data_IF_482787102258
#
_entry.id   IF_482787102258
#
_cell.length_a   1.000
_cell.length_b   1.000
_cell.length_c   1.000
_cell.angle_alpha   90.00
_cell.angle_beta   90.00
_cell.angle_gamma   90.00
#
_symmetry.space_group_name_H-M   'P 1'
#
loop_
_entity.id
_entity.type
_entity.pdbx_description
1 polymer ?
#
# COMPACT_ATOMS: atom_id res chain seq x y z
N UNK A 1 -4.23 3.26 11.92
CA UNK A 1 -4.23 3.83 10.12
C UNK A 1 -5.26 5.39 10.32
N UNK A 2 -4.80 6.10 9.31
CA UNK A 2 -5.41 7.27 9.14
C UNK A 2 -6.00 7.73 7.89
N UNK A 3 -7.21 8.55 7.66
CA UNK A 3 -7.25 9.22 6.22
C UNK A 3 -6.05 9.70 5.52
N UNK A 4 -6.22 9.48 4.33
CA UNK A 4 -5.24 10.20 3.06
C UNK A 4 -5.57 10.58 2.19
N UNK A 5 -5.72 11.87 2.17
CA UNK A 5 -6.72 12.64 1.44
C UNK A 5 -5.39 13.43 0.17
N UNK A 6 -5.63 12.31 -1.07
CA UNK A 6 -5.06 12.67 -1.63
C UNK A 6 -4.94 14.31 -2.59
N UNK A 7 -3.79 15.05 -2.61
CA UNK A 7 -3.65 16.64 -2.67
C UNK A 7 -3.34 16.79 -4.62
N UNK A 8 -3.27 15.56 -5.14
CA UNK A 8 -2.90 15.86 -6.35
C UNK A 8 -1.39 15.53 -6.79
N UNK A 9 -1.43 15.85 -8.36
CA UNK A 9 0.49 15.27 -8.76
C UNK A 9 0.41 17.16 -9.19
N UNK A 10 1.42 17.45 -8.97
CA UNK A 10 2.49 18.25 -9.80
C UNK A 10 1.91 18.32 -11.49
N UNK A 11 1.64 19.14 -11.91
CA UNK A 11 1.89 19.56 -13.38
C UNK A 11 2.60 18.92 -14.48
N UNK A 12 3.82 19.18 -13.86
CA UNK A 12 4.69 18.06 -14.77
C UNK A 12 5.05 16.86 -14.53
N UNK A 13 4.65 16.47 -13.29
CA UNK A 13 4.48 14.57 -12.94
C UNK A 13 3.17 14.04 -13.91
N UNK A 14 1.87 14.62 -14.01
CA UNK A 14 0.74 14.39 -14.52
C UNK A 14 0.79 14.26 -15.22
N UNK A 15 1.57 15.83 -16.25
CA UNK A 15 1.61 15.44 -17.38
C UNK A 15 2.47 14.18 -18.01
N UNK A 16 3.75 14.02 -17.18
CA UNK A 16 4.53 12.20 -17.90
C UNK A 16 4.10 11.25 -17.91
N UNK A 17 2.41 11.02 -17.12
CA UNK A 17 1.58 9.94 -16.70
C UNK A 17 1.00 9.79 -18.02
N UNK A 18 0.46 11.54 -18.18
CA UNK A 18 -0.51 11.44 -19.24
C UNK A 18 0.00 10.93 -20.80
N UNK A 19 1.34 11.45 -21.21
CA UNK A 19 2.02 10.92 -21.92
C UNK A 19 2.82 9.39 -21.73
N UNK A 20 2.76 8.79 -21.01
CA UNK A 20 3.08 7.23 -20.97
C UNK A 20 1.75 6.54 -21.28
N UNK A 21 1.03 6.86 -20.83
CA UNK A 21 -0.40 6.43 -21.15
C UNK A 21 -1.04 6.85 -22.73
N UNK A 22 -0.60 7.83 -22.72
CA UNK A 22 -0.83 7.67 -24.29
C UNK A 22 0.93 7.06 -25.82
N UNK A 23 1.18 6.49 -24.81
CA UNK A 23 2.66 5.61 -25.35
C UNK A 23 2.31 4.66 -26.04
N UNK A 24 3.26 4.37 -27.56
CA UNK A 24 2.24 3.32 -28.09
C UNK A 24 2.76 1.84 -27.12
N UNK A 25 3.77 1.98 -26.65
CA UNK A 25 4.33 0.90 -25.79
C UNK A 25 3.41 0.82 -24.70
N UNK A 26 2.67 1.60 -23.98
CA UNK A 26 1.59 1.71 -23.37
C UNK A 26 -0.17 0.66 -23.37
N UNK A 27 -0.44 1.77 -24.45
CA UNK A 27 -1.26 0.86 -25.25
C UNK A 27 -1.24 -0.33 -26.13
N UNK A 28 -0.12 -0.82 -26.45
CA UNK A 28 0.03 -2.62 -26.61
C UNK A 28 0.10 -3.25 -26.22
N UNK A 29 0.34 -3.27 -24.96
CA UNK A 29 0.32 -4.18 -23.78
C UNK A 29 -1.01 -4.69 -23.24
N UNK A 30 -1.15 -5.81 -23.06
CA UNK A 30 -2.89 -6.43 -23.32
C UNK A 30 -2.96 -6.29 -21.27
N UNK A 31 -4.12 -6.86 -21.45
CA UNK A 31 -4.90 -6.10 -20.05
C UNK A 31 -4.31 -7.45 -19.08
N UNK A 32 -3.65 -8.91 -19.33
CA UNK A 32 -3.16 -9.86 -18.49
C UNK A 32 -1.99 -9.86 -18.84
N UNK A 33 -1.37 -9.39 -19.84
CA UNK A 33 0.68 -9.12 -19.26
C UNK A 33 0.91 -8.29 -18.02
N UNK A 34 0.71 -8.80 -17.08
CA UNK A 34 1.25 -8.32 -15.97
C UNK A 34 2.66 -8.26 -15.75
N UNK A 35 3.55 -8.62 -16.50
CA UNK A 35 4.96 -8.77 -16.55
C UNK A 35 5.29 -7.15 -17.20
N UNK A 36 4.51 -7.18 -18.45
CA UNK A 36 5.17 -5.99 -19.07
C UNK A 36 4.44 -4.89 -18.58
N UNK A 37 3.11 -4.82 -17.74
CA UNK A 37 2.63 -3.87 -17.20
C UNK A 37 3.78 -3.22 -15.82
N UNK A 38 4.33 -4.13 -14.83
CA UNK A 38 5.01 -4.04 -13.99
C UNK A 38 6.56 -3.50 -14.16
N UNK A 39 6.99 -4.04 -15.44
CA UNK A 39 8.13 -3.63 -16.20
C UNK A 39 8.30 -1.94 -16.59
N UNK A 40 7.06 -1.55 -17.31
CA UNK A 40 7.11 0.13 -18.05
C UNK A 40 6.39 0.33 -15.93
N UNK A 41 5.61 0.06 -15.46
CA UNK A 41 5.66 0.88 -14.11
C UNK A 41 7.36 0.90 -13.61
N UNK A 42 7.90 0.24 -13.63
CA UNK A 42 9.50 0.41 -12.67
C UNK A 42 10.27 1.40 -13.35
N UNK A 43 10.26 1.22 -14.93
CA UNK A 43 11.27 1.46 -15.80
C UNK A 43 10.64 3.48 -16.06
N UNK A 44 9.31 3.17 -16.58
CA UNK A 44 8.59 4.59 -17.62
C UNK A 44 8.14 4.96 -16.97
N UNK A 45 7.23 5.00 -15.58
CA UNK A 45 6.37 5.69 -14.83
C UNK A 45 7.66 6.61 -14.05
N UNK A 46 7.10 7.43 -13.53
CA UNK A 46 7.33 8.61 -12.51
C UNK A 46 7.99 7.83 -10.98
N UNK A 47 8.51 6.85 -10.32
CA UNK A 47 8.08 6.05 -9.16
C UNK A 47 8.69 7.09 -8.38
N UNK A 48 10.04 7.64 -8.65
CA UNK A 48 10.76 8.57 -7.35
C UNK A 48 9.80 10.00 -7.22
N UNK A 49 9.52 10.04 -8.21
CA UNK A 49 8.64 11.30 -8.02
C UNK A 49 7.06 12.14 -7.02
N UNK A 50 6.24 10.59 -8.03
CA UNK A 50 5.30 9.98 -7.09
C UNK A 50 5.52 9.30 -5.87
N UNK A 51 6.63 8.76 -5.33
CA UNK A 51 6.92 8.13 -4.14
C UNK A 51 6.75 8.96 -3.20
N UNK A 52 7.74 10.45 -3.26
CA UNK A 52 8.20 11.61 -2.50
C UNK A 52 7.07 12.60 -2.03
N UNK A 53 5.86 12.44 -3.19
CA UNK A 53 4.92 12.72 -2.89
C UNK A 53 3.62 12.31 -1.99
N UNK A 54 3.97 11.01 -2.62
CA UNK A 54 2.92 10.17 -1.87
C UNK A 54 3.86 10.38 0.25
N UNK A 55 4.90 10.15 0.22
CA UNK A 55 5.61 10.21 1.67
C UNK A 55 5.49 11.83 2.17
N UNK A 56 4.95 12.72 1.40
CA UNK A 56 4.75 14.43 1.26
C UNK A 56 3.10 14.07 2.85
N UNK A 57 2.28 13.93 1.43
CA UNK A 57 0.95 13.95 1.56
C UNK A 57 0.84 12.53 3.10
N UNK A 58 1.09 11.90 3.27
CA UNK A 58 0.91 11.00 3.95
C UNK A 58 1.93 11.37 5.77
N UNK A 59 2.72 12.42 5.20
CA UNK A 59 3.33 12.68 6.46
C UNK A 59 4.61 12.15 6.89
N UNK A 60 5.55 11.01 5.95
CA UNK A 60 6.13 10.32 6.33
C UNK A 60 5.39 9.13 7.24
N UNK A 61 4.39 8.77 7.35
CA UNK A 61 3.74 6.99 7.58
C UNK A 61 3.43 6.32 6.60
N UNK A 62 3.95 5.37 7.52
CA UNK A 62 3.26 4.13 6.82
C UNK A 62 1.61 4.25 6.65
N UNK A 63 1.10 4.05 4.92
CA UNK A 63 -0.30 3.87 5.19
C UNK A 63 -0.97 3.05 5.56
N UNK A 64 -0.67 1.98 6.13
CA UNK A 64 -1.14 0.46 6.87
C UNK A 64 -0.67 1.16 8.85
N UNK A 65 0.48 0.72 8.44
CA UNK A 65 0.81 0.28 9.58
C UNK A 65 1.36 1.76 10.93
N UNK A 66 1.12 2.93 10.56
CA UNK A 66 1.69 4.05 10.73
C UNK A 66 3.17 4.04 11.52
N UNK A 67 3.68 3.28 10.60
CA UNK A 67 5.56 3.26 11.18
C UNK A 67 5.73 4.34 10.44
N UNK A 68 6.75 5.04 10.92
CA UNK A 68 7.46 6.18 10.36
C UNK A 68 8.57 5.48 8.49
N UNK A 69 7.95 5.93 8.06
CA UNK A 69 8.84 5.85 6.42
C UNK A 69 9.32 7.52 6.12
N UNK A 70 10.57 7.05 5.20
CA UNK A 70 11.58 7.94 4.42
C UNK A 70 11.59 8.02 2.96
N UNK A 71 12.69 8.61 2.58
CA UNK A 71 12.52 8.35 0.53
C UNK A 71 13.92 7.41 0.49
N UNK A 72 13.76 6.07 1.11
CA UNK A 72 15.19 5.38 1.30
C UNK A 72 14.17 3.51 0.24
N UNK A 73 15.01 3.05 0.62
CA UNK A 73 14.91 1.57 0.11
C UNK A 73 14.03 0.71 1.23
N UNK A 74 13.19 1.37 2.50
CA UNK A 74 12.35 1.04 3.27
C UNK A 74 11.42 1.13 3.04
N UNK A 75 10.92 2.02 2.42
CA UNK A 75 9.70 2.64 1.36
C UNK A 75 9.68 2.14 0.25
N UNK A 76 8.10 1.93 -0.29
CA UNK A 76 7.63 1.77 -1.37
C UNK A 76 6.47 2.39 -1.85
N UNK A 77 6.05 2.23 -2.74
CA UNK A 77 4.78 2.56 -3.58
C UNK A 77 4.19 1.30 -3.65
N UNK A 78 3.19 1.64 -3.05
CA UNK A 78 1.84 0.29 -3.13
C UNK A 78 0.75 0.51 -4.05
N UNK A 79 -0.32 -0.18 -4.53
CA UNK A 79 -0.71 -0.33 -5.08
C UNK A 79 -2.28 -1.15 -4.32
N UNK A 80 -3.48 0.11 -3.75
CA UNK A 80 -4.36 -0.51 -3.08
C UNK A 80 -5.21 -1.55 -4.21
N UNK A 81 -5.47 -1.58 -5.48
CA UNK A 81 -6.15 -2.29 -6.14
C UNK A 81 -4.35 -3.05 -6.62
N UNK A 82 -4.12 -4.23 -6.72
CA UNK A 82 -2.73 -5.33 -6.89
C UNK A 82 -2.78 -3.97 -8.64
N UNK A 83 -1.29 -4.21 -9.40
CA UNK A 83 -1.29 -4.01 -10.89
C UNK A 83 -1.95 -4.72 -11.84
N UNK A 84 -1.47 -6.39 -10.84
CA UNK A 84 -2.46 -7.23 -11.99
C UNK A 84 -3.57 -7.33 -11.98
N UNK A 85 -4.47 -7.04 -11.56
CA UNK A 85 -5.73 -6.58 -11.87
C UNK A 85 -6.67 -5.45 -12.54
N UNK A 86 -5.64 -4.88 -12.81
CA UNK A 86 -5.84 -3.79 -13.81
C UNK A 86 -4.91 -2.64 -14.54
N UNK A 87 -4.37 -2.97 -15.60
CA UNK A 87 -3.32 -2.52 -15.87
C UNK A 87 -3.50 -0.54 -15.67
N UNK A 88 -4.77 0.05 -16.03
CA UNK A 88 -5.18 1.20 -15.91
C UNK A 88 -5.11 1.56 -14.48
N UNK A 89 -5.08 0.84 -13.84
CA UNK A 89 -4.76 1.11 -12.40
C UNK A 89 -3.36 0.99 -11.57
N UNK A 90 -2.59 0.63 -12.55
CA UNK A 90 -1.16 0.38 -12.25
C UNK A 90 -0.20 1.84 -12.29
N UNK A 91 -1.22 2.86 -13.34
CA UNK A 91 -0.19 3.80 -13.08
C UNK A 91 -0.94 5.19 -12.77
N UNK A 92 -2.57 4.85 -12.05
CA UNK A 92 -3.27 5.75 -11.39
C UNK A 92 -3.07 5.83 -10.18
N UNK A 93 -2.64 7.16 -9.92
CA UNK A 93 -1.86 7.81 -8.63
C UNK A 93 -2.86 7.46 -7.75
N UNK A 94 -4.10 7.75 -7.69
CA UNK A 94 -5.60 7.61 -7.11
C UNK A 94 -5.52 5.94 -6.68
N UNK A 95 -4.90 5.19 -6.94
CA UNK A 95 -4.47 3.81 -6.69
C UNK A 95 -3.31 3.42 -5.55
N UNK A 96 -2.38 5.08 -5.15
CA UNK A 96 -1.20 3.99 -5.03
C UNK A 96 -1.22 4.91 -3.29
N UNK A 97 -0.04 4.27 -2.39
CA UNK A 97 -0.34 4.39 -1.47
C UNK A 97 1.37 4.23 -1.28
N UNK A 98 1.91 5.21 0.03
CA UNK A 98 3.40 5.02 0.59
C UNK A 98 3.27 4.20 1.64
N UNK A 99 4.02 2.74 1.60
CA UNK A 99 4.12 2.24 2.88
C UNK A 99 5.35 1.88 3.04
N UNK A 100 5.57 0.85 4.30
CA UNK A 100 6.55 0.32 4.51
C UNK A 100 7.17 -0.83 3.51
N UNK A 101 8.37 -1.39 4.06
CA UNK A 101 9.33 -2.38 2.74
C UNK A 101 8.43 -3.96 4.00
N UNK A 102 7.28 -3.51 4.95
CA UNK A 102 6.41 -4.55 5.73
C UNK A 102 7.49 -5.78 6.41
N UNK A 103 9.20 -5.18 6.54
CA UNK A 103 9.85 -6.04 7.13
C UNK A 103 10.53 -7.04 6.58
N UNK A 104 10.73 -7.03 4.84
CA UNK A 104 11.31 -7.92 3.95
C UNK A 104 12.89 -7.66 4.70
N UNK A 105 13.27 -6.27 4.38
CA UNK A 105 15.07 -6.00 4.72
C UNK A 105 15.54 -5.87 6.66
N UNK A 106 14.41 -6.77 6.57
CA UNK A 106 15.53 -6.90 8.17
C UNK A 106 16.09 -8.25 8.25
N UNK A 107 17.33 -8.34 8.31
CA UNK A 107 18.22 -9.35 8.29
C UNK A 107 18.71 -9.71 9.61
N UNK A 108 18.89 -11.30 9.71
CA UNK A 108 19.21 -11.59 11.20
C UNK A 108 17.99 -12.12 11.73
N UNK A 109 16.52 -11.92 11.71
CA UNK A 109 16.18 -12.40 13.12
C UNK A 109 15.37 -13.55 12.07
N UNK A 110 15.75 -14.76 12.66
CA UNK A 110 14.80 -15.95 12.23
C UNK A 110 13.35 -16.07 12.44
N UNK A 111 12.59 -16.34 11.60
CA UNK A 111 11.25 -16.17 12.07
C UNK A 111 10.47 -14.98 12.22
N UNK A 112 10.60 -13.72 11.09
CA UNK A 112 10.37 -12.41 11.16
C UNK A 112 9.32 -12.84 10.41
N UNK A 113 7.74 -11.89 10.75
CA UNK A 113 6.87 -12.17 10.09
C UNK A 113 6.86 -10.74 8.89
N UNK A 114 6.17 -10.90 7.89
CA UNK A 114 6.02 -9.67 6.96
C UNK A 114 4.82 -9.14 7.60
N UNK A 115 4.38 -7.99 7.29
CA UNK A 115 3.18 -6.97 7.48
C UNK A 115 3.04 -6.44 6.32
N UNK A 116 1.88 -5.42 6.14
CA UNK A 116 1.54 -4.58 5.29
C UNK A 116 1.65 -4.81 3.63
N UNK A 117 2.30 -4.01 2.68
CA UNK A 117 2.26 -4.81 1.50
C UNK A 117 3.23 -6.04 1.26
N UNK A 118 4.11 -6.28 1.79
CA UNK A 118 4.72 -7.47 1.90
C UNK A 118 3.99 -8.66 1.94
N UNK A 119 2.97 -8.39 3.10
CA UNK A 119 2.54 -9.94 3.25
C UNK A 119 0.77 -9.78 2.38
N UNK A 120 0.39 -8.68 2.24
CA UNK A 120 -0.43 -8.30 1.34
C UNK A 120 -0.47 -8.85 -0.07
N UNK A 121 0.53 -8.56 -0.65
CA UNK A 121 0.73 -8.90 -2.01
C UNK A 121 -0.20 -8.82 -2.82
N UNK A 122 -0.25 -9.53 -3.78
CA UNK A 122 -1.68 -9.51 -5.28
C UNK A 122 -3.00 -9.89 -4.47
N UNK A 123 -3.38 -9.84 -2.89
CA UNK A 123 -4.50 -9.70 -2.43
C UNK A 123 -5.36 -8.57 -2.70
N UNK A 124 -6.61 -8.31 -3.29
CA UNK A 124 -7.21 -7.23 -2.76
C UNK A 124 -8.24 -7.38 -1.69
N UNK A 125 -7.70 -6.18 -1.29
CA UNK A 125 -8.55 -5.76 0.63
C UNK A 125 -9.62 -4.91 0.07
N UNK A 126 -10.61 -4.92 0.58
CA UNK A 126 -11.81 -3.90 1.43
C UNK A 126 -11.36 -3.04 2.01
N UNK A 127 -10.37 -2.75 2.50
CA UNK A 127 -10.02 -1.73 3.47
C UNK A 127 -9.73 -0.76 2.70
N UNK A 128 -9.23 0.62 2.61
CA UNK A 128 -8.59 1.73 1.62
C UNK A 128 -8.77 2.72 3.14
N UNK A 129 -7.56 3.48 3.06
CA UNK A 129 -7.00 4.32 3.45
C UNK A 129 -7.56 5.93 3.08
N UNK A 130 -7.62 5.72 1.69
CA UNK A 130 -8.47 6.63 1.27
C UNK A 130 -9.78 6.51 1.23
N UNK A 131 -10.53 6.04 2.21
CA UNK A 131 -11.70 5.80 2.29
C UNK A 131 -12.42 6.82 3.71
N UNK A 132 -12.48 7.95 3.80
CA UNK A 132 -12.46 8.81 5.16
C UNK A 132 -14.23 7.39 6.26
N UNK A 133 -14.73 7.45 5.49
CA UNK A 133 -15.94 6.70 6.34
C UNK A 133 -15.23 5.47 6.94
N UNK A 134 -14.60 4.71 6.17
CA UNK A 134 -13.49 3.49 6.72
C UNK A 134 -13.02 4.11 8.00
N UNK A 135 -11.70 4.81 7.25
CA UNK A 135 -11.27 5.42 8.78
C UNK A 135 -11.37 5.74 9.93
N UNK A 136 -12.33 6.93 10.07
CA UNK A 136 -13.49 6.79 11.16
C UNK A 136 -13.74 5.72 12.18
N UNK A 137 -14.11 4.49 11.25
CA UNK A 137 -14.53 3.17 12.28
C UNK A 137 -13.10 2.89 12.85
N UNK A 138 -11.97 2.96 12.54
CA UNK A 138 -11.08 2.35 12.78
C UNK A 138 -10.24 3.16 14.41
N UNK A 139 -10.50 1.78 15.38
CA UNK A 139 -9.79 1.96 16.90
C UNK A 139 -8.56 1.04 17.51
N UNK A 140 -8.30 1.85 17.88
CA UNK A 140 -7.21 1.05 18.88
C UNK A 140 -7.59 0.89 20.38
N UNK A 141 -7.33 -0.38 20.56
CA UNK A 141 -7.03 -0.98 22.54
C UNK A 141 -5.77 0.06 23.23
N UNK A 142 -5.84 -0.77 24.38
CA UNK A 142 -4.81 -0.16 25.44
C UNK A 142 -3.65 -1.00 25.10
N UNK A 143 -3.72 -1.89 24.23
CA UNK A 143 -2.38 -3.05 23.61
C UNK A 143 -1.74 -2.26 21.98
N UNK A 144 -2.53 -1.32 21.66
CA UNK A 144 -2.67 -1.04 20.42
C UNK A 144 -2.82 -1.79 19.50
N UNK A 145 -4.01 -2.46 19.37
CA UNK A 145 -4.44 -3.62 18.75
C UNK A 145 -5.22 -2.53 17.96
N UNK A 146 -5.15 -2.97 16.64
CA UNK A 146 -5.89 -2.39 15.65
C UNK A 146 -7.68 -3.04 15.65
N UNK A 147 -8.55 -2.08 15.48
CA UNK A 147 -10.10 -3.30 15.33
C UNK A 147 -10.73 -1.58 14.56
N UNK A 148 -12.02 -2.48 14.41
CA UNK A 148 -13.35 -1.37 13.96
C UNK A 148 -14.21 -1.04 14.70
N UNK A 149 -14.76 -0.06 15.05
CA UNK A 149 -16.01 0.52 15.74
C UNK A 149 -16.88 1.30 14.67
N UNK A 150 -18.33 0.97 14.87
CA UNK A 150 -19.08 -0.37 14.77
C UNK A 150 -17.85 -1.29 14.03
N UNK A 151 -18.47 -2.72 14.62
CA UNK A 151 -17.67 -3.38 13.62
C UNK A 151 -17.79 -3.81 12.35
N UNK A 152 -16.52 -3.83 11.46
CA UNK A 152 -16.47 -4.41 10.19
C UNK A 152 -15.75 -5.21 10.04
N UNK A 153 -16.57 -6.81 9.72
CA UNK A 153 -16.09 -8.24 9.61
C UNK A 153 -14.33 -8.04 8.34
N UNK A 154 -15.35 -7.48 7.01
CA UNK A 154 -14.42 -6.95 5.88
C UNK A 154 -13.36 -6.23 6.00
N UNK A 155 -13.25 -5.42 6.78
CA UNK A 155 -12.16 -4.39 7.53
C UNK A 155 -11.08 -5.09 8.18
N UNK A 156 -11.66 -5.57 9.26
CA UNK A 156 -11.11 -6.72 10.44
C UNK A 156 -10.06 -7.80 9.64
N UNK A 157 -10.81 -8.62 8.64
CA UNK A 157 -10.47 -9.46 8.13
C UNK A 157 -8.81 -9.19 6.76
N UNK A 158 -9.08 -8.01 6.29
CA UNK A 158 -7.83 -7.24 6.22
C UNK A 158 -6.91 -7.16 6.78
N UNK A 159 -7.66 -6.15 7.83
CA UNK A 159 -6.10 -5.75 9.02
C UNK A 159 -5.30 -6.85 9.83
N UNK A 160 -6.44 -8.31 9.75
CA UNK A 160 -5.70 -9.27 10.64
C UNK A 160 -5.08 -10.74 9.81
N UNK A 161 -5.66 -10.57 8.74
CA UNK A 161 -5.28 -11.82 7.65
C UNK A 161 -4.48 -11.15 6.53
N UNK A 162 -4.25 -10.32 6.09
CA UNK A 162 -4.19 -9.93 5.00
C UNK A 162 -3.33 -8.66 4.98
N UNK A 163 -3.12 -7.48 6.13
CA UNK A 163 -1.87 -6.95 6.15
C UNK A 163 -1.31 -7.35 7.42
N UNK A 164 -1.29 -8.47 8.08
CA UNK A 164 -1.31 -8.41 9.58
C UNK A 164 -0.92 -7.19 10.58
N UNK A 165 -1.60 -6.38 10.37
CA UNK A 165 -1.11 -5.40 11.31
C UNK A 165 -0.97 -5.72 12.54
N UNK A 166 -1.83 -6.52 13.59
CA UNK A 166 -2.42 -7.35 14.90
C UNK A 166 -0.98 -8.18 15.04
N UNK A 167 -0.41 -8.75 14.28
CA UNK A 167 0.39 -9.79 14.65
C UNK A 167 0.13 -11.32 14.16
N UNK A 168 0.40 -12.64 14.44
CA UNK A 168 -0.23 -13.97 14.06
C UNK A 168 -0.61 -14.15 15.74
N UNK A 169 -1.85 -14.34 15.90
CA UNK A 169 -2.06 -15.09 17.12
C UNK A 169 -1.85 -16.39 17.46
N UNK A 170 -0.89 -16.68 18.39
CA UNK A 170 -0.85 -17.96 18.69
C UNK A 170 -1.96 -18.62 19.13
N UNK A 171 -2.10 -20.23 19.00
CA UNK A 171 -2.98 -20.95 19.53
C UNK A 171 -3.35 -20.80 21.29
N UNK A 172 -1.78 -20.73 21.89
CA UNK A 172 -1.90 -20.20 23.26
C UNK A 172 -2.10 -18.73 23.93
N UNK A 173 -2.45 -17.94 23.22
CA UNK A 173 -2.97 -16.56 23.21
C UNK A 173 -1.71 -15.75 23.24
N UNK A 174 -0.27 -15.75 22.95
CA UNK A 174 0.08 -15.17 22.78
C UNK A 174 -0.20 -14.36 21.13
N UNK A 175 0.82 -13.26 21.02
CA UNK A 175 0.97 -12.75 20.08
C UNK A 175 2.44 -12.82 19.76
N UNK A 176 2.58 -13.08 18.27
CA UNK A 176 4.18 -12.43 17.81
C UNK A 176 4.16 -11.22 17.00
N UNK A 177 4.92 -10.47 17.73
CA UNK A 177 4.70 -8.74 16.97
C UNK A 177 5.20 -9.14 15.54
N UNK A 178 4.97 -8.16 14.40
CA UNK A 178 5.53 -8.06 13.27
C UNK A 178 6.54 -7.24 13.31
#
# INVERSE_FOLDING_TARGET
>A
MLYIEKEGLPDDINRKIIELRKSEEWKNIKEDDTEAVRRVFDTDFPKNDVKEILLHEQHGICAYCMRRIHMDNHSRVEHLLPLSKNKEKAIDYNNMLGVCDGGEKITGRQGHILCCDAHKGETEIKLSPLNKTQMDKIAYDSEGKIYTEPRDADMEKDINDVLLLNGIQKSDGTVRDT
#
